data_IF_832523307852
#
_entry.id   IF_832523307852
#
_cell.length_a   1.000
_cell.length_b   1.000
_cell.length_c   1.000
_cell.angle_alpha   90.00
_cell.angle_beta   90.00
_cell.angle_gamma   90.00
#
_symmetry.space_group_name_H-M   'P 1'
#
loop_
_entity.id
_entity.type
_entity.pdbx_description
1 polymer ?
#
# COMPACT_ATOMS: atom_id res chain seq x y z
N UNK A 1 44.19 -67.77 -17.85
CA UNK A 1 44.39 -68.12 -19.69
C UNK A 1 44.52 -67.35 -20.47
N UNK A 2 45.83 -66.42 -20.54
CA UNK A 2 46.48 -65.90 -21.62
C UNK A 2 46.04 -64.46 -21.57
N UNK A 3 47.03 -63.21 -21.03
CA UNK A 3 48.28 -62.93 -21.45
C UNK A 3 47.98 -62.34 -22.45
N UNK A 4 48.40 -61.22 -22.84
CA UNK A 4 49.90 -60.59 -23.24
C UNK A 4 49.75 -58.52 -23.35
N UNK A 5 50.28 -57.64 -22.94
CA UNK A 5 51.44 -57.19 -22.99
C UNK A 5 50.99 -56.05 -24.40
N UNK A 6 51.77 -54.93 -23.90
CA UNK A 6 52.61 -53.70 -24.10
C UNK A 6 52.83 -53.45 -25.55
N UNK A 7 53.22 -52.34 -25.59
CA UNK A 7 54.24 -50.79 -25.45
C UNK A 7 54.33 -49.85 -25.71
N UNK A 8 54.63 -48.68 -24.94
CA UNK A 8 55.94 -48.00 -25.34
C UNK A 8 55.83 -46.88 -26.19
N UNK A 9 55.26 -45.76 -26.83
CA UNK A 9 55.64 -44.58 -27.69
C UNK A 9 55.45 -42.93 -26.88
N UNK A 10 56.70 -42.99 -26.60
CA UNK A 10 57.61 -41.65 -26.14
C UNK A 10 57.66 -40.47 -27.28
N UNK A 11 56.90 -39.44 -27.58
CA UNK A 11 57.34 -38.52 -28.56
C UNK A 11 57.35 -37.03 -27.62
N UNK A 12 58.54 -36.94 -27.31
CA UNK A 12 58.22 -35.47 -27.06
C UNK A 12 58.38 -34.46 -28.36
N UNK A 13 57.86 -33.15 -28.35
CA UNK A 13 58.43 -31.91 -28.84
C UNK A 13 57.48 -30.60 -28.26
N UNK A 14 58.51 -30.12 -28.22
CA UNK A 14 58.95 -28.61 -27.68
C UNK A 14 57.78 -27.51 -27.71
N UNK A 15 57.89 -26.76 -26.86
CA UNK A 15 57.43 -25.20 -26.28
C UNK A 15 57.00 -24.12 -27.37
N UNK A 16 56.19 -23.36 -27.77
CA UNK A 16 55.98 -22.51 -27.91
C UNK A 16 54.93 -21.29 -26.85
N UNK A 17 55.68 -20.45 -26.45
CA UNK A 17 55.10 -19.41 -25.73
C UNK A 17 54.21 -18.59 -26.56
N UNK A 18 52.65 -18.72 -26.46
CA UNK A 18 51.65 -17.84 -27.02
C UNK A 18 51.21 -16.45 -25.85
N UNK A 19 51.28 -15.67 -25.63
CA UNK A 19 51.08 -14.38 -24.78
C UNK A 19 49.61 -13.98 -25.22
N UNK A 20 48.53 -14.61 -24.73
CA UNK A 20 47.35 -14.84 -25.38
C UNK A 20 46.67 -13.20 -23.93
N UNK A 21 46.32 -12.21 -23.95
CA UNK A 21 45.42 -11.41 -23.06
C UNK A 21 44.83 -11.77 -22.43
N UNK A 22 44.51 -11.93 -21.29
CA UNK A 22 43.19 -12.69 -20.63
C UNK A 22 42.34 -11.44 -20.92
N UNK A 23 41.01 -11.03 -21.66
CA UNK A 23 40.54 -10.62 -21.09
C UNK A 23 39.21 -10.86 -20.24
N UNK A 24 39.77 -10.13 -18.86
CA UNK A 24 38.73 -10.38 -17.52
C UNK A 24 37.09 -9.85 -18.14
N UNK A 25 36.54 -10.77 -18.20
CA UNK A 25 35.16 -10.41 -17.99
C UNK A 25 35.15 -10.41 -16.66
N UNK A 26 34.76 -8.91 -16.32
CA UNK A 26 34.20 -8.58 -15.03
C UNK A 26 32.53 -8.76 -15.36
N UNK A 27 32.34 -9.52 -14.61
CA UNK A 27 30.75 -10.22 -14.10
C UNK A 27 30.16 -8.92 -13.50
N UNK A 28 29.80 -7.88 -13.99
CA UNK A 28 28.42 -7.17 -13.68
C UNK A 28 27.70 -7.67 -12.71
N UNK A 29 28.12 -7.89 -11.48
CA UNK A 29 27.10 -7.70 -10.62
C UNK A 29 26.08 -7.02 -10.49
N UNK A 30 25.19 -7.02 -11.52
CA UNK A 30 23.82 -6.03 -11.25
C UNK A 30 23.65 -6.45 -9.72
N UNK A 31 23.26 -5.42 -8.42
CA UNK A 31 22.75 -5.56 -7.53
C UNK A 31 21.99 -6.05 -7.22
N UNK A 32 21.39 -7.29 -7.18
CA UNK A 32 19.80 -8.02 -6.96
C UNK A 32 19.30 -6.46 -6.21
N UNK A 33 17.97 -5.92 -6.76
CA UNK A 33 17.28 -4.80 -5.86
C UNK A 33 17.16 -5.10 -4.56
N UNK A 34 17.36 -4.59 -3.26
CA UNK A 34 17.23 -5.00 -2.07
C UNK A 34 15.97 -5.23 -1.78
N UNK A 35 15.35 -6.08 -1.65
CA UNK A 35 13.78 -6.56 -1.82
C UNK A 35 13.66 -5.62 -0.48
N UNK A 36 12.22 -4.83 -0.36
CA UNK A 36 11.43 -4.36 1.06
C UNK A 36 11.64 -5.30 2.17
N UNK A 37 12.07 -4.52 3.11
CA UNK A 37 11.45 -5.61 4.90
C UNK A 37 10.32 -5.86 4.60
N UNK A 38 10.07 -7.31 5.44
CA UNK A 38 8.80 -7.29 5.55
C UNK A 38 8.44 -6.40 6.92
N UNK A 39 6.94 -5.73 6.30
CA UNK A 39 6.29 -5.49 7.80
C UNK A 39 6.08 -6.40 9.10
N UNK A 40 5.93 -5.99 10.12
CA UNK A 40 5.12 -6.20 11.45
C UNK A 40 5.00 -5.43 12.11
N UNK A 41 3.88 -5.42 13.16
CA UNK A 41 3.04 -4.78 13.95
C UNK A 41 3.54 -4.69 15.80
N UNK A 42 4.48 -4.31 16.18
CA UNK A 42 4.74 -4.48 17.56
C UNK A 42 4.00 -2.74 18.38
N UNK A 43 3.52 -3.74 19.49
CA UNK A 43 2.89 -2.30 20.08
C UNK A 43 2.38 -1.24 19.40
N UNK A 44 1.91 -0.33 19.67
CA UNK A 44 0.99 0.80 18.38
C UNK A 44 2.05 0.95 17.43
N UNK A 45 3.40 0.66 17.11
CA UNK A 45 4.29 0.98 15.71
C UNK A 45 4.33 -0.11 14.52
N UNK A 46 4.03 0.53 13.12
CA UNK A 46 4.83 -0.09 11.94
C UNK A 46 6.23 -0.68 12.48
N UNK A 47 6.60 -1.69 12.29
CA UNK A 47 7.88 -2.30 11.93
C UNK A 47 8.46 -2.74 10.89
N UNK A 48 9.87 -2.78 10.86
CA UNK A 48 10.12 -4.41 9.73
C UNK A 48 11.07 -5.14 10.81
N UNK A 49 11.65 -6.36 10.28
CA UNK A 49 11.96 -7.42 10.70
C UNK A 49 13.31 -7.28 11.40
N UNK A 50 13.77 -5.66 10.97
CA UNK A 50 15.19 -5.44 11.50
C UNK A 50 15.13 -4.84 12.97
N UNK A 51 13.60 -4.60 13.52
CA UNK A 51 12.95 -3.67 14.59
C UNK A 51 13.64 -2.22 14.23
N UNK A 52 13.48 -1.72 13.16
CA UNK A 52 13.23 -0.47 12.85
C UNK A 52 12.09 -0.07 13.20
N UNK A 53 10.97 1.20 13.35
CA UNK A 53 10.08 1.75 12.89
C UNK A 53 10.16 2.25 12.06
N UNK A 54 8.66 2.02 11.13
CA UNK A 54 8.61 2.23 9.52
C UNK A 54 7.58 3.28 9.65
N UNK A 55 7.39 3.85 8.89
CA UNK A 55 6.62 5.73 8.86
C UNK A 55 6.23 5.36 7.38
N UNK A 56 5.51 5.09 6.69
CA UNK A 56 5.45 4.88 5.23
C UNK A 56 4.48 6.22 4.52
N UNK A 57 4.59 7.12 3.84
CA UNK A 57 3.57 8.10 3.26
C UNK A 57 2.86 8.00 1.64
N UNK A 58 2.19 7.94 1.65
CA UNK A 58 2.08 7.80 0.18
C UNK A 58 0.51 8.36 -0.48
N UNK A 59 -0.13 7.84 -1.70
CA UNK A 59 -1.03 8.65 -2.45
C UNK A 59 -2.13 7.37 -2.25
N UNK A 60 -3.14 7.59 -2.50
CA UNK A 60 -4.04 6.89 -2.68
C UNK A 60 -4.86 6.53 -4.64
N UNK A 61 -5.20 5.80 -4.70
CA UNK A 61 -6.03 6.02 -5.93
C UNK A 61 -7.06 6.25 -5.67
N UNK A 62 -7.74 6.92 -7.18
CA UNK A 62 -9.45 6.88 -6.60
C UNK A 62 -9.92 5.71 -7.17
N UNK A 63 -11.05 5.31 -7.11
CA UNK A 63 -11.65 4.42 -7.05
C UNK A 63 -11.60 3.77 -8.46
N UNK A 64 -11.14 2.56 -8.72
CA UNK A 64 -10.86 2.14 -10.19
C UNK A 64 -11.83 1.79 -10.81
N UNK A 65 -13.09 2.00 -10.78
CA UNK A 65 -14.15 1.96 -11.90
C UNK A 65 -14.45 3.19 -12.21
N UNK A 66 -13.72 4.48 -11.47
CA UNK A 66 -14.37 5.82 -12.10
C UNK A 66 -12.69 6.48 -12.89
N UNK A 67 -11.79 6.17 -12.02
CA UNK A 67 -10.50 6.60 -12.64
C UNK A 67 -9.89 5.36 -13.10
N UNK A 68 -10.15 4.53 -14.05
CA UNK A 68 -9.38 3.45 -14.19
C UNK A 68 -7.87 3.71 -15.18
N UNK A 69 -7.73 4.70 -15.93
CA UNK A 69 -6.81 5.28 -16.80
C UNK A 69 -5.65 5.28 -15.64
N UNK A 70 -5.81 5.77 -14.39
CA UNK A 70 -4.76 5.66 -13.60
C UNK A 70 -4.10 4.82 -13.19
N UNK A 71 -4.48 3.41 -13.04
CA UNK A 71 -4.13 2.28 -12.47
C UNK A 71 -3.17 1.79 -13.39
N UNK A 72 -2.20 2.01 -14.00
CA UNK A 72 -1.20 1.44 -14.69
C UNK A 72 0.16 1.28 -14.21
N UNK A 73 1.42 1.06 -14.96
CA UNK A 73 2.38 0.42 -14.10
C UNK A 73 3.71 2.23 -14.00
N UNK A 74 3.59 2.89 -15.43
CA UNK A 74 3.97 4.08 -15.66
C UNK A 74 2.82 5.39 -14.43
N UNK A 75 2.08 5.09 -14.24
CA UNK A 75 1.74 5.75 -12.64
C UNK A 75 2.45 5.70 -12.04
N UNK A 76 2.63 4.24 -11.42
CA UNK A 76 3.37 3.83 -9.98
C UNK A 76 4.25 4.21 -10.10
N UNK A 77 5.28 4.00 -11.24
CA UNK A 77 6.44 4.64 -11.52
C UNK A 77 6.95 5.58 -11.40
N UNK A 78 6.24 6.56 -11.69
CA UNK A 78 5.79 8.31 -12.26
C UNK A 78 5.59 8.68 -10.07
N UNK A 79 4.60 7.92 -9.94
CA UNK A 79 4.29 8.58 -7.67
C UNK A 79 5.38 7.94 -7.14
N UNK A 80 6.22 6.68 -7.21
CA UNK A 80 7.21 6.15 -6.04
C UNK A 80 8.43 7.34 -6.47
N UNK A 81 9.16 7.61 -8.07
CA UNK A 81 10.28 7.85 -8.67
C UNK A 81 9.86 9.33 -8.15
N UNK A 82 9.26 10.05 -8.66
CA UNK A 82 9.16 11.03 -8.75
C UNK A 82 8.53 12.02 -7.31
N UNK A 83 7.46 11.46 -6.82
CA UNK A 83 6.76 11.83 -5.99
C UNK A 83 7.41 11.68 -4.68
N UNK A 84 7.82 10.74 -4.88
CA UNK A 84 8.44 10.01 -3.38
C UNK A 84 8.00 8.99 -2.58
N UNK A 85 6.68 8.58 -3.02
CA UNK A 85 5.86 7.92 -2.38
C UNK A 85 6.50 6.34 -2.34
N UNK A 86 6.05 5.74 -1.03
CA UNK A 86 6.68 4.75 0.15
C UNK A 86 5.66 3.89 -0.19
N UNK A 87 4.21 3.97 -0.01
CA UNK A 87 2.61 3.00 -0.19
C UNK A 87 2.03 3.73 -1.40
N UNK A 88 1.63 2.61 -2.07
CA UNK A 88 0.30 3.07 -2.97
C UNK A 88 -0.42 2.72 -2.75
N UNK A 89 -1.87 3.26 -2.13
CA UNK A 89 -3.17 2.27 -2.15
C UNK A 89 -4.26 2.14 -3.20
N UNK A 90 -4.60 1.00 -3.74
CA UNK A 90 -5.30 0.24 -4.62
C UNK A 90 -6.84 0.58 -4.05
N UNK A 91 -7.78 1.43 -4.23
CA UNK A 91 -8.62 1.31 -4.04
C UNK A 91 -9.71 0.59 -4.78
N UNK A 92 -10.13 -0.77 -4.61
CA UNK A 92 -10.72 -1.10 -5.64
C UNK A 92 -13.02 -1.22 -4.67
N UNK A 93 -13.01 -0.19 -5.97
CA UNK A 93 -14.67 0.08 -5.39
C UNK A 93 -15.58 -1.46 -5.51
N UNK A 94 -16.50 -1.53 -4.57
CA UNK A 94 -17.35 -3.00 -4.54
C UNK A 94 -18.36 -2.84 -5.06
N UNK A 95 -19.29 -1.69 -4.96
CA UNK A 95 -20.78 -1.71 -4.93
C UNK A 95 -21.63 -0.63 -5.02
N UNK A 96 -20.66 0.77 -5.76
CA UNK A 96 -21.80 1.70 -5.89
C UNK A 96 -21.79 2.16 -7.40
N UNK A 97 -21.35 1.34 -9.01
CA UNK A 97 -21.57 1.20 -9.67
C UNK A 97 -21.78 -0.11 -10.99
N UNK A 98 -22.08 0.23 -11.94
CA UNK A 98 -21.94 -1.26 -12.63
C UNK A 98 -20.92 -1.72 -13.19
N UNK A 99 -19.91 -0.89 -12.79
CA UNK A 99 -18.51 -1.25 -13.27
C UNK A 99 -17.48 -1.44 -11.86
N UNK A 100 -18.17 -1.84 -10.97
CA UNK A 100 -17.77 -2.17 -9.61
C UNK A 100 -17.19 -3.58 -9.60
N UNK A 101 -16.78 -3.65 -8.07
CA UNK A 101 -16.57 -5.05 -8.50
C UNK A 101 -17.51 -6.38 -7.83
N UNK A 102 -18.54 -6.01 -8.19
CA UNK A 102 -19.64 -6.81 -7.48
C UNK A 102 -20.05 -7.31 -9.11
N UNK A 103 -20.42 -6.54 -9.72
CA UNK A 103 -20.45 -6.41 -11.31
C UNK A 103 -19.55 -7.06 -11.92
N UNK A 104 -18.12 -6.30 -11.90
CA UNK A 104 -17.34 -7.10 -12.84
C UNK A 104 -15.51 -7.15 -12.13
N UNK A 105 -15.94 -7.81 -11.49
CA UNK A 105 -14.81 -8.42 -10.55
C UNK A 105 -13.60 -8.82 -11.19
N UNK A 106 -12.91 -9.22 -12.61
CA UNK A 106 -11.99 -9.45 -13.40
C UNK A 106 -11.36 -8.08 -13.53
N UNK A 107 -12.39 -7.07 -13.93
CA UNK A 107 -12.04 -5.33 -14.12
C UNK A 107 -11.30 -5.23 -12.98
N UNK A 108 -11.90 -5.02 -11.96
CA UNK A 108 -11.36 -4.53 -10.20
C UNK A 108 -10.38 -5.26 -10.20
N UNK A 109 -10.03 -6.47 -9.89
CA UNK A 109 -8.68 -7.71 -9.84
C UNK A 109 -8.07 -7.14 -10.41
N UNK A 110 -7.88 -6.51 -11.87
CA UNK A 110 -7.01 -6.37 -13.22
C UNK A 110 -6.28 -5.14 -12.59
N UNK A 111 -7.21 -3.97 -12.11
CA UNK A 111 -6.85 -2.59 -11.76
C UNK A 111 -5.90 -2.68 -10.66
N UNK A 112 -6.26 -3.94 -9.54
CA UNK A 112 -5.77 -3.82 -8.09
C UNK A 112 -4.47 -4.09 -8.65
N UNK A 113 -4.15 -5.66 -9.24
CA UNK A 113 -3.24 -6.11 -9.63
C UNK A 113 -2.10 -5.41 -10.35
N UNK A 114 -2.56 -4.58 -11.16
CA UNK A 114 -1.92 -3.94 -11.79
C UNK A 114 -0.70 -2.92 -11.31
N UNK A 115 -1.62 -2.28 -10.42
CA UNK A 115 -0.94 -1.41 -9.32
C UNK A 115 0.00 -2.00 -8.02
N UNK A 116 -0.07 -3.55 -7.69
CA UNK A 116 0.68 -3.97 -6.87
C UNK A 116 1.46 -4.57 -7.20
N UNK A 117 1.39 -5.11 -8.29
CA UNK A 117 2.99 -5.99 -9.50
C UNK A 117 3.79 -4.56 -10.03
N UNK A 118 2.92 -3.37 -10.23
CA UNK A 118 4.08 -2.40 -10.48
C UNK A 118 4.85 -1.83 -9.00
N UNK A 119 3.98 -1.51 -7.50
CA UNK A 119 4.83 -1.29 -6.59
C UNK A 119 5.91 -2.77 -6.36
N UNK A 120 5.80 -3.33 -6.59
CA UNK A 120 7.14 -4.61 -6.25
C UNK A 120 7.79 -4.18 -7.22
N UNK A 121 7.25 -3.97 -8.42
CA UNK A 121 8.53 -3.83 -9.08
C UNK A 121 9.45 -2.29 -9.10
N UNK A 122 8.83 -1.62 -8.74
CA UNK A 122 9.41 -0.01 -8.46
C UNK A 122 10.12 -0.28 -6.66
N UNK A 123 9.97 -1.44 -5.57
CA UNK A 123 10.36 -1.48 -4.55
C UNK A 123 9.70 -0.47 -3.59
N UNK A 124 8.49 -0.17 -3.65
CA UNK A 124 7.33 0.35 -2.73
C UNK A 124 6.56 -0.45 -2.51
N UNK A 125 5.90 -0.32 -1.07
CA UNK A 125 4.37 -0.78 -0.95
C UNK A 125 3.26 -0.77 -1.07
N UNK A 126 2.71 -1.64 -1.79
CA UNK A 126 0.75 -1.63 -1.58
C UNK A 126 -0.07 -2.04 -0.76
N UNK A 127 -1.23 -1.21 -0.30
CA UNK A 127 -2.22 -1.81 0.03
C UNK A 127 -3.01 -1.80 -1.13
N UNK A 128 -3.87 -3.48 -0.67
CA UNK A 128 -5.03 -4.00 -1.46
C UNK A 128 -6.39 -3.78 -0.54
N UNK A 129 -7.17 -2.29 -0.66
CA UNK A 129 -8.26 -2.05 -0.30
C UNK A 129 -9.46 -2.62 -0.79
N UNK A 130 -10.58 -2.99 -0.32
CA UNK A 130 -11.63 -3.33 -0.64
C UNK A 130 -12.54 -2.24 0.23
N UNK A 131 -12.63 -1.40 -1.08
CA UNK A 131 -13.56 -0.15 -0.88
C UNK A 131 -14.79 0.20 -1.06
N UNK A 132 -15.24 -0.35 0.00
CA UNK A 132 -16.57 -0.41 0.41
C UNK A 132 -17.39 0.49 1.53
N UNK A 133 -18.27 0.57 1.56
CA UNK A 133 -19.55 1.69 2.91
C UNK A 133 -19.92 0.71 3.33
N UNK A 134 -19.93 -0.95 2.69
CA UNK A 134 -21.61 -1.88 3.52
C UNK A 134 -20.38 -3.23 3.49
N UNK A 135 -21.05 -3.91 4.54
CA UNK A 135 -20.83 -5.55 4.56
C UNK A 135 -21.04 -6.03 2.97
N UNK A 136 -20.17 -7.12 2.98
CA UNK A 136 -19.93 -7.73 1.34
C UNK A 136 -19.10 -8.78 2.05
N UNK A 137 -19.14 -9.57 2.66
CA UNK A 137 -18.33 -10.65 3.63
C UNK A 137 -18.06 -11.54 2.54
N UNK A 138 -18.86 -12.55 1.57
CA UNK A 138 -18.55 -13.53 0.73
C UNK A 138 -17.99 -12.98 -0.10
N UNK A 139 -18.01 -11.98 -0.68
CA UNK A 139 -17.24 -11.27 -1.91
C UNK A 139 -15.90 -11.27 -1.32
N UNK A 140 -15.97 -10.36 -0.17
CA UNK A 140 -14.42 -9.81 0.17
C UNK A 140 -13.58 -10.85 0.32
N UNK A 141 -14.34 -12.12 1.15
CA UNK A 141 -13.24 -13.59 1.72
C UNK A 141 -12.82 -13.99 0.10
N UNK A 142 -13.70 -14.20 -0.64
CA UNK A 142 -13.46 -14.47 -2.09
C UNK A 142 -11.97 -13.98 -2.77
N UNK A 143 -12.39 -12.52 -2.91
CA UNK A 143 -11.30 -11.68 -3.29
C UNK A 143 -10.19 -11.58 -2.72
N UNK A 144 -10.15 -11.66 -1.04
CA UNK A 144 -9.06 -11.73 -0.48
C UNK A 144 -8.35 -13.05 -0.19
N UNK A 145 -9.41 -14.23 -0.09
CA UNK A 145 -8.20 -15.65 -0.60
C UNK A 145 -7.60 -15.59 -1.85
N UNK A 146 -8.27 -14.75 -2.95
CA UNK A 146 -7.28 -14.40 -4.51
C UNK A 146 -6.46 -13.89 -4.19
N UNK A 147 -5.99 -12.93 -3.55
CA UNK A 147 -5.30 -11.70 -3.48
C UNK A 147 -4.13 -12.47 -2.70
N UNK A 148 -4.55 -13.11 -1.50
CA UNK A 148 -3.96 -13.66 -0.23
C UNK A 148 -2.75 -14.65 -1.45
N UNK A 149 -3.36 -15.37 -2.11
CA UNK A 149 -2.86 -16.38 -2.79
C UNK A 149 -1.95 -16.11 -3.93
N UNK A 150 -1.74 -14.90 -4.58
CA UNK A 150 -1.11 -14.18 -5.29
C UNK A 150 -0.14 -13.93 -5.23
N UNK A 151 0.00 -13.18 -4.02
CA UNK A 151 0.70 -12.32 -3.25
C UNK A 151 1.81 -12.65 -1.91
N UNK A 152 1.50 -14.43 -2.12
CA UNK A 152 1.93 -15.46 -1.03
C UNK A 152 3.36 -15.21 -0.60
N UNK A 153 3.74 -14.50 0.68
CA UNK A 153 5.10 -14.50 0.80
C UNK A 153 5.66 -12.53 0.20
N UNK A 154 4.98 -12.55 -0.81
CA UNK A 154 5.05 -10.71 -0.94
C UNK A 154 5.79 -9.96 -0.07
N UNK A 155 6.70 -9.22 0.43
CA UNK A 155 6.26 -8.54 2.05
C UNK A 155 6.11 -7.08 1.45
N UNK A 156 5.68 -6.78 0.38
CA UNK A 156 4.94 -5.12 -0.42
C UNK A 156 3.81 -4.78 0.11
N UNK A 157 3.11 -6.07 0.63
CA UNK A 157 1.43 -6.01 0.21
C UNK A 157 0.54 -5.98 1.77
N UNK A 158 -0.02 -5.09 2.31
CA UNK A 158 -0.67 -4.53 2.98
C UNK A 158 -2.16 -4.91 3.08
N UNK A 159 -3.39 -5.59 3.59
CA UNK A 159 -4.14 -5.67 3.37
C UNK A 159 -5.64 -5.10 4.14
N UNK A 160 -6.02 -4.13 3.25
CA UNK A 160 -7.24 -2.91 3.86
C UNK A 160 -8.45 -3.75 3.77
N UNK A 161 -9.07 -4.26 5.06
CA UNK A 161 -10.61 -5.56 4.62
C UNK A 161 -11.77 -4.41 4.57
N UNK A 162 -11.53 -3.71 4.76
CA UNK A 162 -12.58 -2.64 4.69
C UNK A 162 -12.58 -1.02 4.61
N UNK A 163 -13.17 -0.50 3.56
CA UNK A 163 -12.62 1.15 4.01
C UNK A 163 -13.29 1.92 4.38
N UNK A 164 -14.59 2.21 4.68
CA UNK A 164 -15.20 3.22 5.87
C UNK A 164 -16.70 2.23 5.91
N UNK A 165 -16.94 1.53 7.03
CA UNK A 165 -17.98 1.14 7.67
C UNK A 165 -18.74 2.68 8.22
N UNK A 166 -19.79 2.76 7.62
CA UNK A 166 -20.89 3.40 7.78
C UNK A 166 -21.93 3.63 8.78
N UNK A 167 -22.85 2.95 9.11
CA UNK A 167 -24.23 2.28 9.62
C UNK A 167 -23.91 1.07 10.37
N UNK A 168 -23.04 0.06 9.91
CA UNK A 168 -22.54 -0.73 10.78
C UNK A 168 -21.91 -0.85 12.27
N UNK A 169 -22.39 -1.43 13.02
CA UNK A 169 -21.76 -1.27 14.23
C UNK A 169 -20.21 -1.82 14.46
N UNK A 170 -19.82 -1.51 15.39
CA UNK A 170 -18.48 -2.18 15.76
C UNK A 170 -18.20 -3.64 15.80
N UNK A 171 -19.63 -3.87 16.90
CA UNK A 171 -19.72 -5.63 16.21
C UNK A 171 -20.09 -6.57 15.31
N UNK A 172 -20.46 -5.51 14.27
CA UNK A 172 -20.49 -6.00 13.18
C UNK A 172 -19.33 -6.09 12.83
N UNK A 173 -18.69 -4.80 12.71
CA UNK A 173 -17.42 -4.86 11.56
C UNK A 173 -16.32 -5.75 12.10
N UNK A 174 -16.40 -5.61 13.47
CA UNK A 174 -15.65 -6.67 14.28
C UNK A 174 -15.66 -8.23 13.40
N UNK A 175 -16.92 -8.88 13.44
CA UNK A 175 -17.01 -9.66 13.09
C UNK A 175 -16.75 -10.15 12.11
N UNK A 176 -17.07 -9.26 10.94
CA UNK A 176 -16.61 -9.38 9.37
C UNK A 176 -15.46 -9.18 9.31
N UNK A 177 -14.33 -8.52 9.65
CA UNK A 177 -13.02 -8.43 9.91
C UNK A 177 -12.56 -9.89 10.21
N UNK A 178 -12.97 -9.98 11.17
CA UNK A 178 -12.38 -11.27 11.87
C UNK A 178 -12.88 -12.64 10.62
N UNK A 179 -13.07 -12.51 9.88
CA UNK A 179 -14.14 -13.42 9.11
C UNK A 179 -12.71 -13.71 7.96
N UNK A 180 -12.49 -12.23 7.56
CA UNK A 180 -11.69 -11.77 6.28
C UNK A 180 -10.22 -12.14 6.72
N UNK A 181 -9.76 -11.31 8.23
CA UNK A 181 -8.74 -11.74 8.85
C UNK A 181 -8.18 -13.31 8.48
N UNK A 182 -9.23 -14.39 9.16
CA UNK A 182 -9.14 -16.13 8.92
C UNK A 182 -8.75 -16.19 7.66
N UNK A 183 -9.33 -15.72 6.70
CA UNK A 183 -9.48 -15.94 5.51
C UNK A 183 -7.94 -15.85 4.82
N UNK A 184 -7.77 -14.46 5.10
CA UNK A 184 -6.10 -14.15 4.73
C UNK A 184 -4.60 -15.12 5.76
N UNK A 185 -5.27 -15.07 6.99
CA UNK A 185 -4.47 -15.79 7.60
C UNK A 185 -3.92 -16.97 7.61
N UNK A 186 -5.39 -17.73 7.02
CA UNK A 186 -4.78 -19.24 6.35
C UNK A 186 -4.22 -19.47 5.07
N UNK A 187 -3.42 -18.12 4.76
CA UNK A 187 -2.69 -18.64 3.02
C UNK A 187 -1.51 -17.94 3.47
N UNK A 188 -1.32 -16.46 3.97
CA UNK A 188 -0.58 -15.82 4.33
C UNK A 188 -0.42 -14.71 5.46
N UNK A 189 0.34 -15.75 6.80
CA UNK A 189 -0.07 -15.67 8.07
C UNK A 189 0.80 -14.36 8.59
N UNK A 190 1.91 -13.90 7.71
CA UNK A 190 2.22 -13.01 8.63
C UNK A 190 1.89 -11.31 7.80
N UNK A 191 1.16 -10.85 7.23
CA UNK A 191 0.82 -10.27 6.02
C UNK A 191 0.24 -8.95 7.54
N UNK A 192 0.84 -7.44 7.38
CA UNK A 192 -0.48 -6.53 8.16
C UNK A 192 -1.55 -6.47 7.32
N UNK A 193 -2.30 -6.12 8.34
CA UNK A 193 -4.07 -6.42 7.78
C UNK A 193 -4.20 -4.57 8.26
N UNK A 194 -5.27 -4.14 7.91
CA UNK A 194 -5.62 -2.78 8.52
C UNK A 194 -7.31 -3.30 8.48
N UNK A 195 -7.81 -2.74 9.48
CA UNK A 195 -9.08 -3.23 9.50
C UNK A 195 -10.00 -1.39 9.96
N UNK A 196 -10.95 -1.47 9.33
CA UNK A 196 -12.27 -0.32 9.02
C UNK A 196 -12.54 0.41 10.53
N UNK A 197 -12.98 1.22 10.70
CA UNK A 197 -14.28 0.96 12.12
C UNK A 197 -15.24 2.12 11.75
N UNK A 198 -16.17 2.00 12.20
CA UNK A 198 -18.04 2.45 12.15
C UNK A 198 -17.07 4.08 11.86
N UNK A 199 -18.49 4.50 11.31
CA UNK A 199 -18.54 6.32 11.07
C UNK A 199 -17.09 6.62 10.89
N UNK A 200 -17.37 6.11 9.13
CA UNK A 200 -16.14 6.74 8.28
C UNK A 200 -14.84 6.70 8.87
N UNK A 201 -14.59 5.41 9.41
CA UNK A 201 -13.03 5.05 10.25
C UNK A 201 -12.71 6.49 11.60
N UNK A 202 -14.13 6.90 11.92
CA UNK A 202 -13.99 7.76 13.29
C UNK A 202 -14.20 7.77 14.72
N UNK A 203 -14.75 6.31 14.49
CA UNK A 203 -15.28 5.39 16.20
C UNK A 203 -13.84 4.94 16.40
N UNK A 204 -13.33 5.38 16.34
CA UNK A 204 -11.81 4.45 16.58
C UNK A 204 -11.69 3.95 18.15
N UNK A 205 -12.55 4.45 19.27
CA UNK A 205 -12.67 4.47 20.39
C UNK A 205 -13.01 3.23 20.53
N UNK A 206 -14.06 3.04 19.75
CA UNK A 206 -15.06 1.54 19.93
C UNK A 206 -14.13 0.62 19.72
N UNK A 207 -13.14 0.75 18.85
CA UNK A 207 -12.00 -0.35 18.51
C UNK A 207 -11.54 -0.93 20.02
N UNK A 208 -10.88 0.54 20.29
CA UNK A 208 -10.00 0.58 21.71
C UNK A 208 -10.40 -0.11 22.90
N UNK A 209 -11.61 0.23 22.44
CA UNK A 209 -12.31 -0.44 24.34
C UNK A 209 -12.45 -1.68 24.02
N UNK A 210 -12.89 -2.36 22.64
CA UNK A 210 -13.04 -3.77 22.62
C UNK A 210 -12.38 -4.41 21.25
N UNK A 211 -10.76 -4.51 21.52
CA UNK A 211 -10.08 -4.83 19.96
C UNK A 211 -10.40 -6.26 19.57
N UNK A 212 -10.16 -6.80 18.19
CA UNK A 212 -9.58 -7.97 17.87
C UNK A 212 -8.70 -8.49 18.25
N UNK A 213 -8.84 -9.48 19.17
CA UNK A 213 -7.59 -10.22 19.69
C UNK A 213 -7.76 -11.81 18.82
N UNK A 214 -6.16 -12.73 19.42
CA UNK A 214 -6.30 -13.67 18.74
C UNK A 214 -5.41 -13.52 17.05
N UNK A 215 -4.81 -12.34 16.59
CA UNK A 215 -4.46 -12.00 15.59
C UNK A 215 -3.14 -11.27 15.87
N UNK A 216 -1.91 -11.57 15.44
CA UNK A 216 -0.41 -10.04 15.13
C UNK A 216 -0.80 -9.62 14.09
N UNK A 217 -0.49 -8.54 13.50
CA UNK A 217 0.18 -7.88 12.56
C UNK A 217 -1.37 -7.17 11.92
N UNK A 218 -2.41 -6.39 12.91
CA UNK A 218 -3.47 -5.78 12.87
C UNK A 218 -3.05 -4.41 13.27
N UNK A 219 -3.89 -3.50 12.50
CA UNK A 219 -3.72 -2.16 12.50
C UNK A 219 -5.38 -1.79 11.89
N UNK A 220 -5.33 -0.27 12.63
CA UNK A 220 -6.87 0.47 12.64
C UNK A 220 -6.47 1.48 12.03
N UNK A 221 -7.64 1.52 10.95
CA UNK A 221 -7.94 2.31 10.24
C UNK A 221 -8.40 3.95 10.83
N UNK A 222 -7.85 4.97 10.40
CA UNK A 222 -8.48 6.86 11.02
C UNK A 222 -8.45 6.92 9.57
N UNK A 223 -9.64 7.54 9.18
CA UNK A 223 -9.84 8.69 7.95
C UNK A 223 -10.32 9.81 8.59
N UNK A 224 -9.35 11.10 8.05
CA UNK A 224 -10.11 12.33 8.31
C UNK A 224 -9.60 13.66 6.65
N UNK A 225 -10.67 13.94 7.06
CA UNK A 225 -10.10 15.66 6.44
C UNK A 225 -10.54 16.71 6.72
N UNK A 226 -9.03 17.43 7.02
CA UNK A 226 -8.44 18.47 7.92
C UNK A 226 -9.55 19.45 8.19
N UNK A 227 -10.58 20.04 7.27
CA UNK A 227 -11.69 21.55 7.22
C UNK A 227 -12.57 20.46 7.91
N UNK A 228 -12.59 19.14 8.20
CA UNK A 228 -13.45 18.77 8.95
C UNK A 228 -13.33 17.99 10.13
N UNK A 229 -12.50 17.50 10.26
CA UNK A 229 -11.50 16.47 11.20
C UNK A 229 -10.39 17.42 11.85
N UNK A 230 -10.57 17.60 13.03
CA UNK A 230 -9.79 18.63 14.11
C UNK A 230 -9.17 17.89 15.31
N UNK A 231 -9.07 18.74 16.08
CA UNK A 231 -8.42 18.07 17.33
C UNK A 231 -9.78 16.99 18.00
N UNK A 232 -10.53 17.18 17.42
CA UNK A 232 -11.80 16.28 18.91
C UNK A 232 -11.09 14.67 18.22
N UNK A 233 -11.08 14.44 16.68
CA UNK A 233 -10.31 13.05 15.92
C UNK A 233 -9.02 12.88 16.50
N UNK A 234 -8.51 14.19 16.65
CA UNK A 234 -6.88 13.45 17.37
C UNK A 234 -7.00 13.14 18.49
N UNK A 235 -7.74 13.68 19.35
CA UNK A 235 -7.66 13.24 21.35
C UNK A 235 -8.73 11.60 20.91
N UNK A 236 -9.05 11.83 19.89
CA UNK A 236 -10.17 10.47 19.71
C UNK A 236 -8.99 9.18 19.25
N UNK A 237 -7.63 9.81 18.58
CA UNK A 237 -7.22 8.48 18.28
C UNK A 237 -6.42 8.53 19.19
N UNK A 238 -5.59 9.45 20.04
CA UNK A 238 -4.41 9.28 20.83
C UNK A 238 -5.22 8.63 22.40
N UNK A 239 -6.86 8.85 22.71
CA UNK A 239 -7.47 7.67 22.92
C UNK A 239 -6.96 6.09 22.90
N UNK A 240 -7.15 5.79 22.05
CA UNK A 240 -7.01 4.60 20.92
C UNK A 240 -5.61 4.00 21.14
N UNK A 241 -4.73 4.78 21.13
CA UNK A 241 -2.97 5.07 21.34
C UNK A 241 -2.56 4.35 22.81
N UNK A 242 -3.55 4.92 23.51
CA UNK A 242 -3.41 5.13 24.89
C UNK A 242 -3.43 3.24 25.48
N UNK A 243 -4.19 3.04 24.61
CA UNK A 243 -4.40 1.74 24.81
C UNK A 243 -4.09 0.57 24.29
N UNK A 244 -3.00 1.12 23.64
CA UNK A 244 -2.11 -0.05 23.07
C UNK A 244 -2.36 -0.20 21.46
N UNK A 245 -3.79 0.46 20.96
CA UNK A 245 -4.08 0.41 19.46
C UNK A 245 -3.18 0.47 18.74
N UNK A 246 -2.91 0.15 17.85
CA UNK A 246 -2.12 0.53 16.49
C UNK A 246 -2.86 0.87 15.11
N UNK A 247 -2.29 2.08 14.88
CA UNK A 247 -3.11 2.83 13.95
C UNK A 247 -2.36 3.20 12.78
N UNK A 248 -3.21 3.13 11.05
CA UNK A 248 -2.70 3.70 10.03
C UNK A 248 -3.36 4.60 9.33
N UNK A 249 -3.12 5.52 9.00
CA UNK A 249 -4.48 6.66 8.16
C UNK A 249 -4.16 6.05 7.10
N UNK A 250 -5.00 5.36 6.55
CA UNK A 250 -4.89 4.83 4.99
C UNK A 250 -5.80 5.52 4.00
N UNK A 251 -6.47 6.72 5.16
CA UNK A 251 -6.98 7.47 3.87
C UNK A 251 -7.35 8.92 4.72
N UNK A 252 -6.38 10.28 4.17
CA UNK A 252 -6.42 11.51 4.49
C UNK A 252 -6.86 12.74 3.30
N UNK A 253 -7.25 13.98 3.67
CA UNK A 253 -7.23 14.80 3.35
C UNK A 253 -6.92 16.55 3.79
N UNK A 254 -7.15 17.29 2.82
CA UNK A 254 -6.64 19.04 3.62
C UNK A 254 -8.01 20.00 3.39
N UNK A 255 -9.22 18.83 3.03
CA UNK A 255 -10.38 19.64 2.49
C UNK A 255 -11.45 19.57 4.01
N UNK A 256 -12.83 19.57 2.88
CA UNK A 256 -14.25 19.13 4.13
C UNK A 256 -14.33 17.67 3.51
N UNK A 257 -14.72 16.91 4.18
CA UNK A 257 -15.16 15.72 4.54
C UNK A 257 -15.70 15.03 3.04
N UNK A 258 -16.85 16.24 2.54
CA UNK A 258 -17.72 15.90 0.66
C UNK A 258 -16.29 15.70 0.24
N UNK A 259 -14.98 15.73 0.43
CA UNK A 259 -14.17 15.72 -0.68
C UNK A 259 -13.91 17.22 -1.46
N UNK A 260 -14.21 18.03 -0.68
CA UNK A 260 -14.60 19.02 -2.06
C UNK A 260 -14.30 20.96 -0.69
N UNK A 261 -14.50 22.16 -1.19
CA UNK A 261 -14.15 23.02 -0.53
C UNK A 261 -12.93 23.77 -0.40
N UNK A 262 -12.15 24.59 0.59
CA UNK A 262 -10.86 25.12 0.35
C UNK A 262 -9.86 24.20 1.56
N UNK A 263 -8.81 23.51 0.44
CA UNK A 263 -7.72 23.15 1.79
C UNK A 263 -7.19 23.71 2.95
N UNK A 264 -7.74 23.23 3.74
CA UNK A 264 -7.15 23.66 5.21
C UNK A 264 -5.86 23.40 5.68
N UNK A 265 -4.66 24.53 5.29
CA UNK A 265 -3.28 24.18 5.42
C UNK A 265 -2.93 24.38 6.67
N UNK A 266 -3.52 24.83 7.44
CA UNK A 266 -2.91 24.82 9.08
C UNK A 266 -3.57 23.44 9.40
N UNK A 267 -5.02 23.09 9.35
CA UNK A 267 -5.63 22.36 9.99
C UNK A 267 -4.80 20.61 9.47
N UNK A 268 -4.57 20.77 7.99
CA UNK A 268 -3.74 19.64 7.70
C UNK A 268 -2.45 19.74 8.25
N UNK A 269 -1.11 20.85 8.28
CA UNK A 269 -0.07 21.22 8.66
C UNK A 269 0.08 20.19 10.25
N UNK A 270 -1.37 20.43 11.40
CA UNK A 270 -1.65 20.24 12.38
C UNK A 270 -1.42 18.43 12.37
N UNK A 271 -2.14 17.87 11.79
CA UNK A 271 -2.28 16.63 11.00
C UNK A 271 -1.03 16.16 11.01
N UNK A 272 -0.02 16.81 9.83
CA UNK A 272 0.89 16.07 9.78
C UNK A 272 1.98 16.27 10.74
N UNK A 273 2.12 17.09 11.88
CA UNK A 273 3.08 17.47 13.21
C UNK A 273 2.56 16.00 14.22
N UNK A 274 1.36 16.06 14.09
CA UNK A 274 0.63 15.00 15.34
C UNK A 274 0.72 13.75 14.42
N UNK A 275 0.78 12.85 13.54
CA UNK A 275 1.52 11.79 12.72
C UNK A 275 2.91 11.60 12.93
N UNK A 276 3.71 12.96 12.96
CA UNK A 276 5.13 12.36 12.92
C UNK A 276 5.52 12.50 14.01
N UNK A 277 5.13 13.36 15.25
CA UNK A 277 4.83 12.83 16.68
C UNK A 277 4.95 11.15 17.16
N UNK A 278 4.07 10.73 16.58
CA UNK A 278 3.51 9.33 16.95
C UNK A 278 4.21 8.21 15.95
N UNK A 279 5.27 8.76 14.75
CA UNK A 279 5.48 7.65 13.82
C UNK A 279 4.70 7.13 13.17
N UNK A 280 3.30 7.74 13.15
CA UNK A 280 2.12 7.17 12.11
C UNK A 280 1.99 6.85 10.63
N UNK A 281 1.95 5.56 9.45
CA UNK A 281 1.80 6.05 8.46
C UNK A 281 0.50 6.75 8.30
N UNK A 282 0.66 7.66 6.94
CA UNK A 282 0.03 8.03 6.13
C UNK A 282 -0.38 7.39 4.58
N UNK A 283 -1.71 7.95 4.12
CA UNK A 283 -1.23 7.67 2.63
C UNK A 283 -3.14 8.78 2.35
N UNK A 284 -2.82 10.27 1.31
CA UNK A 284 -3.03 10.76 0.89
C UNK A 284 -4.68 10.49 -0.31
N UNK A 285 -5.64 11.14 -0.16
CA UNK A 285 -6.82 10.60 -1.50
C UNK A 285 -6.80 12.11 -2.13
N UNK A 286 -6.82 11.90 -3.30
CA UNK A 286 -6.56 10.26 -4.11
C UNK A 286 -6.02 11.26 -5.56
N UNK A 287 -5.39 9.81 -6.32
CA UNK A 287 -4.67 10.01 -7.80
C UNK A 287 -6.13 9.89 -8.21
N UNK A 288 -6.90 11.26 -8.82
CA UNK A 288 -8.34 11.00 -9.80
C UNK A 288 -8.28 12.27 -10.24
N UNK A 289 -8.61 12.56 -11.82
CA UNK A 289 -9.45 13.56 -12.17
C UNK A 289 -10.62 14.74 -11.96
N UNK A 290 -11.02 14.13 -10.86
CA UNK A 290 -12.61 14.57 -10.57
C UNK A 290 -12.47 16.02 -10.27
N UNK A 291 -13.77 16.53 -10.42
CA UNK A 291 -13.83 18.60 -10.54
C UNK A 291 -14.39 18.02 -8.94
N UNK A 292 -13.59 17.64 -8.20
CA UNK A 292 -13.37 18.32 -6.67
C UNK A 292 -12.51 18.78 -6.11
N UNK A 293 -11.97 19.07 -4.77
CA UNK A 293 -10.69 19.63 -4.42
C UNK A 293 -9.62 18.54 -3.94
N UNK A 294 -10.12 17.34 -3.17
CA UNK A 294 -9.57 16.23 -3.06
C UNK A 294 -9.09 15.31 -4.22
N UNK A 295 -9.25 15.57 -5.73
CA UNK A 295 -8.86 15.16 -6.41
C UNK A 295 -7.22 15.40 -7.10
N UNK A 296 -6.63 15.15 -7.01
CA UNK A 296 -5.34 15.65 -7.27
C UNK A 296 -4.56 15.68 -8.20
N UNK A 297 -5.55 15.83 -9.80
CA UNK A 297 -4.98 16.49 -10.75
C UNK A 297 -6.37 16.60 -11.58
N UNK A 298 -5.85 17.69 -12.45
CA UNK A 298 -6.79 18.26 -13.90
C UNK A 298 -7.42 16.97 -14.78
N UNK A 299 -8.23 17.29 -15.18
CA UNK A 299 -8.45 15.90 -16.40
C UNK A 299 -7.36 16.12 -17.78
N UNK A 300 -6.87 17.08 -17.79
CA UNK A 300 -5.87 17.35 -18.80
C UNK A 300 -4.60 16.42 -18.61
N UNK A 301 -4.70 16.06 -17.54
CA UNK A 301 -3.14 14.99 -17.07
C UNK A 301 -3.21 13.96 -17.96
N UNK A 302 -1.98 13.01 -18.24
CA UNK A 302 -1.52 12.42 -18.78
C UNK A 302 -2.63 11.01 -17.87
N UNK A 303 -2.57 9.88 -18.56
CA UNK A 303 -3.10 8.82 -17.99
C UNK A 303 -2.09 7.83 -17.26
N UNK A 304 -0.25 8.27 -17.78
CA UNK A 304 0.69 7.66 -17.43
C UNK A 304 1.87 8.10 -16.73
N UNK A 305 1.58 9.20 -15.89
CA UNK A 305 2.05 10.23 -15.13
C UNK A 305 3.20 11.16 -15.95
N UNK A 306 4.19 11.22 -15.33
CA UNK A 306 5.05 13.11 -16.49
C UNK A 306 3.81 14.13 -15.81
N UNK A 307 2.99 14.34 -14.79
CA UNK A 307 2.35 15.49 -14.87
C UNK A 307 3.50 16.78 -14.71
N UNK A 308 2.45 17.51 -15.82
CA UNK A 308 3.23 19.60 -15.45
C UNK A 308 2.45 19.44 -14.57
N UNK A 309 3.60 20.77 -13.66
CA UNK A 309 2.75 21.69 -12.55
C UNK A 309 1.47 21.49 -12.94
N UNK A 310 0.69 22.55 -14.13
CA UNK A 310 -0.31 22.94 -14.19
C UNK A 310 -1.69 22.16 -14.47
N UNK A 311 -0.81 20.63 -14.31
CA UNK A 311 -2.00 19.49 -14.38
C UNK A 311 -2.19 19.13 -13.38
N UNK A 312 -1.01 19.44 -12.47
CA UNK A 312 -1.63 19.23 -11.21
C UNK A 312 -2.22 19.80 -10.17
N UNK A 313 -3.06 19.98 -8.99
CA UNK A 313 -4.06 20.41 -8.82
C UNK A 313 -3.38 20.73 -7.09
N UNK A 314 -3.43 22.09 -6.71
CA UNK A 314 -3.28 22.98 -5.57
C UNK A 314 -3.25 21.25 -4.59
N UNK A 315 -4.37 20.36 -4.51
CA UNK A 315 -4.08 19.83 -3.57
C UNK A 315 -2.83 18.50 -3.54
N UNK A 316 -2.61 18.03 -5.05
CA UNK A 316 -1.83 17.13 -5.50
C UNK A 316 -0.44 17.64 -5.26
N UNK A 317 -0.37 19.23 -5.53
CA UNK A 317 0.92 20.01 -5.26
C UNK A 317 1.62 19.97 -3.75
N UNK A 318 0.75 20.25 -2.68
CA UNK A 318 0.57 20.10 -1.34
C UNK A 318 1.61 18.69 -1.29
N UNK A 319 0.49 17.42 -1.45
CA UNK A 319 1.06 15.96 -1.30
C UNK A 319 2.31 15.90 -1.91
N UNK A 320 2.38 15.80 -3.38
CA UNK A 320 3.56 15.84 -3.98
C UNK A 320 4.84 16.72 -2.95
N UNK A 321 4.83 17.72 -2.59
CA UNK A 321 5.82 18.15 -1.73
C UNK A 321 5.99 17.87 -0.44
N UNK A 322 5.31 17.12 0.09
CA UNK A 322 5.07 16.90 1.53
C UNK A 322 5.93 15.29 1.49
N UNK A 323 5.60 14.46 0.18
CA UNK A 323 6.04 13.39 -0.11
C UNK A 323 7.68 13.42 -0.21
N UNK A 324 8.35 14.50 -0.99
CA UNK A 324 9.33 15.01 -1.31
C UNK A 324 10.11 15.29 -0.03
N UNK A 325 9.86 15.50 1.24
CA UNK A 325 10.33 15.96 2.56
C UNK A 325 10.96 14.85 2.85
N UNK A 326 12.24 14.45 3.23
CA UNK A 326 13.16 13.68 3.29
C UNK A 326 13.17 13.60 4.83
#
# INVERSE_FOLDING_TARGET
MNIWKSLLGVCLLTAMFGCGAGASKKANKEGAAKQLPRLCVTGTQLMNEQGDTVVLKGVSYGWHQFWPRFYNASTVAYLSGDWGAEVLRASMGVDLDSACYVYKPEFGIKCVTTVVDAAIENNVYAIIDWHSHNLRQEEAKEFFAQMATRYKGVPNVIYEVFNEPVEDSWEQVKAYSVEIIKTIRAIEPEAVILVGCPHWDQDIHLAADDPITGYNNIMYTVHFYANTHGQWLRDRTDYALSKGLPIFISECAGMEASGDGAVNKEEWQNWLDWMQQRSISWVAWSVSDKNETCSMLLPSASSDGDWADQDVKEWGQIVRDELQKK
#
